data_IF_543079380577
#
_entry.id   IF_543079380577
#
_cell.length_a   1.000
_cell.length_b   1.000
_cell.length_c   1.000
_cell.angle_alpha   90.00
_cell.angle_beta   90.00
_cell.angle_gamma   90.00
#
_symmetry.space_group_name_H-M   'P 1'
#
loop_
_entity.id
_entity.type
_entity.pdbx_description
1 polymer ?
#
# COMPACT_ATOMS: atom_id res chain seq x y z
N UNK A 1 -19.59 -14.66 -19.24
CA UNK A 1 -20.07 -13.98 -20.65
C UNK A 1 -18.87 -14.20 -21.54
N UNK A 2 -19.40 -15.13 -22.49
CA UNK A 2 -18.14 -15.56 -23.51
C UNK A 2 -18.31 -14.86 -24.70
N UNK A 3 -17.22 -14.48 -25.66
CA UNK A 3 -17.10 -13.93 -26.52
C UNK A 3 -16.79 -14.85 -27.44
N UNK A 4 -17.76 -14.86 -28.94
CA UNK A 4 -17.46 -16.09 -29.63
C UNK A 4 -17.40 -14.69 -31.08
N UNK A 5 -15.94 -15.35 -31.86
CA UNK A 5 -15.57 -14.17 -33.17
C UNK A 5 -16.10 -15.00 -34.12
N UNK A 6 -16.81 -14.09 -34.97
CA UNK A 6 -17.47 -14.24 -36.29
C UNK A 6 -16.61 -13.98 -37.68
N UNK A 7 -16.53 -15.02 -38.44
CA UNK A 7 -16.26 -14.97 -39.23
C UNK A 7 -16.68 -14.68 -40.39
N UNK A 8 -16.41 -13.68 -41.73
CA UNK A 8 -17.30 -12.96 -42.08
C UNK A 8 -16.27 -12.96 -43.42
N UNK A 9 -16.46 -13.40 -44.63
CA UNK A 9 -16.13 -13.35 -45.77
C UNK A 9 -15.54 -12.57 -47.16
N UNK A 10 -14.34 -12.39 -47.75
CA UNK A 10 -14.13 -11.28 -48.38
C UNK A 10 -15.33 -10.57 -49.29
N UNK A 11 -14.92 -8.87 -49.35
CA UNK A 11 -15.59 -9.21 -50.36
C UNK A 11 -14.53 -7.90 -50.76
N UNK A 12 -13.92 -7.68 -52.37
CA UNK A 12 -12.74 -6.54 -52.59
C UNK A 12 -13.44 -5.49 -53.25
N UNK A 13 -13.58 -4.41 -52.47
CA UNK A 13 -14.11 -2.98 -53.47
C UNK A 13 -12.63 -2.25 -53.40
N UNK A 14 -12.17 -1.92 -54.94
CA UNK A 14 -10.90 -1.07 -54.99
C UNK A 14 -11.67 0.54 -54.95
N UNK A 15 -11.53 1.09 -53.70
CA UNK A 15 -11.64 2.36 -53.20
C UNK A 15 -10.35 3.25 -53.60
N UNK A 16 -10.31 4.53 -54.43
CA UNK A 16 -9.16 5.31 -54.14
C UNK A 16 -8.87 5.91 -52.94
N UNK A 17 -7.81 5.69 -52.69
CA UNK A 17 -6.45 6.21 -51.74
C UNK A 17 -6.61 7.32 -51.13
N UNK A 18 -7.18 7.90 -50.86
CA UNK A 18 -7.59 9.31 -49.63
C UNK A 18 -6.60 8.85 -48.83
N UNK A 19 -5.33 10.07 -48.95
CA UNK A 19 -4.13 9.95 -47.66
C UNK A 19 -4.92 10.60 -46.73
N UNK A 20 -6.28 10.25 -45.88
CA UNK A 20 -6.15 11.24 -44.33
C UNK A 20 -4.72 10.93 -43.53
N UNK A 21 -4.75 12.22 -43.39
CA UNK A 21 -3.63 12.18 -42.33
C UNK A 21 -4.43 12.26 -41.04
N UNK A 22 -4.60 10.85 -40.63
CA UNK A 22 -4.81 11.28 -38.69
C UNK A 22 -3.77 11.51 -37.97
N UNK A 23 -4.61 13.08 -37.65
CA UNK A 23 -3.32 13.70 -36.02
C UNK A 23 -3.98 12.73 -35.06
N UNK A 24 -3.26 12.04 -34.58
CA UNK A 24 -3.37 11.28 -33.23
C UNK A 24 -2.81 12.36 -31.78
N UNK A 25 -4.02 13.07 -31.58
CA UNK A 25 -4.30 13.20 -30.51
C UNK A 25 -4.17 12.82 -29.53
N UNK A 26 -3.06 12.69 -28.78
CA UNK A 26 -2.62 11.74 -27.23
C UNK A 26 -3.46 12.50 -26.39
N UNK A 27 -4.67 12.15 -26.07
CA UNK A 27 -5.76 12.43 -24.60
C UNK A 27 -4.36 11.96 -23.45
N UNK A 28 -3.47 12.85 -22.76
CA UNK A 28 -3.36 12.58 -21.16
C UNK A 28 -4.19 12.27 -20.92
N UNK A 29 -4.30 10.86 -20.11
CA UNK A 29 -5.93 10.63 -18.90
C UNK A 29 -5.37 11.25 -17.43
N UNK A 30 -6.16 12.37 -17.01
CA UNK A 30 -6.05 12.93 -16.00
C UNK A 30 -5.59 12.20 -14.66
N UNK A 31 -4.69 12.78 -14.51
CA UNK A 31 -3.33 12.32 -13.51
C UNK A 31 -4.67 12.36 -12.06
N UNK A 32 -5.22 11.09 -11.48
CA UNK A 32 -5.42 11.39 -10.01
C UNK A 32 -4.45 10.66 -9.40
N UNK A 33 -4.45 11.06 -8.30
CA UNK A 33 -3.58 10.81 -6.87
C UNK A 33 -4.98 10.45 -5.90
N UNK A 34 -4.67 8.74 -5.43
CA UNK A 34 -5.84 8.34 -4.66
C UNK A 34 -7.23 8.84 -4.76
N UNK A 35 -7.43 8.31 -5.79
CA UNK A 35 -8.83 8.52 -7.09
C UNK A 35 -8.69 9.29 -7.19
N UNK A 36 -8.48 10.41 -6.95
CA UNK A 36 -8.77 12.35 -7.15
C UNK A 36 -7.98 13.09 -7.86
N UNK A 37 -8.21 13.91 -8.49
CA UNK A 37 -7.16 14.78 -9.80
C UNK A 37 -7.25 15.85 -8.76
N UNK A 38 -7.38 16.36 -8.06
CA UNK A 38 -7.36 17.58 -7.07
C UNK A 38 -6.18 17.37 -5.68
N UNK A 39 -5.95 15.84 -5.65
CA UNK A 39 -5.34 15.22 -4.51
C UNK A 39 -3.87 15.51 -4.82
N UNK A 40 -3.62 15.83 -6.11
CA UNK A 40 -2.15 15.41 -7.18
C UNK A 40 -1.72 16.48 -6.63
N UNK A 41 -1.97 18.11 -6.24
CA UNK A 41 -1.10 18.96 -6.20
C UNK A 41 -1.08 19.46 -4.78
N UNK A 42 -1.79 18.64 -3.76
CA UNK A 42 -1.80 18.42 -2.00
C UNK A 42 -0.80 17.80 -1.74
N UNK A 43 -0.26 18.73 -0.34
CA UNK A 43 1.00 18.00 0.25
C UNK A 43 0.32 17.10 0.94
N UNK A 44 1.29 15.50 1.28
CA UNK A 44 0.92 14.78 2.21
C UNK A 44 0.11 15.07 3.38
N UNK A 45 0.79 15.92 3.94
CA UNK A 45 0.68 16.26 5.34
C UNK A 45 -0.91 17.62 5.30
N UNK A 46 -1.45 17.29 4.18
CA UNK A 46 -3.04 18.62 4.27
C UNK A 46 -3.91 17.67 3.85
N UNK A 47 -3.61 16.28 3.65
CA UNK A 47 -5.04 15.45 3.43
C UNK A 47 -5.88 14.66 4.62
N UNK A 48 -6.65 14.32 4.76
CA UNK A 48 -7.23 13.16 5.73
C UNK A 48 -7.53 12.01 5.10
N UNK A 49 -7.04 10.98 5.71
CA UNK A 49 -7.43 9.60 5.41
C UNK A 49 -7.96 8.99 5.97
N UNK A 50 -9.46 7.74 6.13
CA UNK A 50 -9.55 6.66 6.62
C UNK A 50 -8.73 6.15 6.77
N UNK A 51 -8.20 5.67 8.10
CA UNK A 51 -7.58 4.77 8.28
C UNK A 51 -8.60 3.64 9.27
N UNK A 52 -8.19 1.80 8.79
CA UNK A 52 -8.27 0.94 9.89
C UNK A 52 -7.60 0.10 10.82
N UNK A 53 -8.03 0.48 12.23
CA UNK A 53 -7.80 -0.48 13.41
C UNK A 53 -7.61 -1.94 13.49
N UNK A 54 -6.48 -2.19 12.96
CA UNK A 54 -5.68 -3.74 13.00
C UNK A 54 -6.16 -3.90 12.11
N UNK A 55 -6.00 -3.45 11.05
CA UNK A 55 -6.66 -3.39 9.45
C UNK A 55 -6.57 -5.33 9.40
N UNK A 56 -5.40 -5.98 9.86
CA UNK A 56 -5.46 -7.61 9.65
C UNK A 56 -6.18 -8.41 10.10
N UNK A 57 -7.09 -7.94 11.56
CA UNK A 57 -8.13 -9.14 12.16
C UNK A 57 -9.06 -9.11 11.28
N UNK A 58 -9.28 -9.50 10.08
CA UNK A 58 -10.34 -10.30 9.33
C UNK A 58 -10.77 -11.46 9.63
N UNK A 59 -10.14 -12.20 10.62
CA UNK A 59 -10.53 -13.85 10.86
C UNK A 59 -11.76 -13.82 11.64
N UNK A 60 -12.29 -15.33 11.25
CA UNK A 60 -13.53 -15.36 11.94
C UNK A 60 -13.48 -15.11 13.67
N UNK A 61 -13.02 -14.07 14.17
CA UNK A 61 -12.83 -14.18 15.96
C UNK A 61 -13.52 -13.03 16.25
N UNK A 62 -13.93 -13.13 17.33
CA UNK A 62 -14.89 -12.42 18.59
C UNK A 62 -13.56 -10.80 18.90
N UNK A 63 -12.34 -11.19 18.55
CA UNK A 63 -11.67 -9.91 18.76
C UNK A 63 -11.05 -9.02 17.05
N UNK A 64 -11.72 -10.19 16.22
CA UNK A 64 -11.49 -9.34 15.00
C UNK A 64 -12.39 -7.73 14.69
N UNK A 65 -11.56 -7.25 14.09
CA UNK A 65 -11.88 -5.42 14.30
C UNK A 65 -12.26 -5.22 12.66
N UNK A 66 -12.01 -5.90 11.80
CA UNK A 66 -12.53 -5.83 10.04
C UNK A 66 -13.18 -7.25 9.56
N UNK A 67 -13.95 -6.92 8.13
CA UNK A 67 -14.83 -7.91 7.80
C UNK A 67 -13.88 -8.47 6.70
N UNK A 68 -13.31 -7.60 6.18
CA UNK A 68 -12.51 -7.82 4.83
C UNK A 68 -11.53 -8.03 5.19
N UNK A 69 -10.52 -8.90 3.91
CA UNK A 69 -9.20 -8.58 3.90
C UNK A 69 -8.60 -6.71 3.37
N UNK A 70 -6.93 -6.64 4.14
CA UNK A 70 -6.46 -5.33 3.86
C UNK A 70 -6.85 -4.90 2.16
N UNK A 71 -6.64 -5.66 1.43
CA UNK A 71 -6.46 -5.24 -0.09
C UNK A 71 -8.47 -5.06 -0.46
N UNK A 72 -9.36 -5.50 0.19
CA UNK A 72 -10.93 -5.27 -0.45
C UNK A 72 -10.65 -3.51 0.73
N UNK A 73 -10.50 -3.77 1.71
CA UNK A 73 -10.23 -2.37 2.37
C UNK A 73 -9.65 -0.90 2.01
N UNK A 74 -8.67 -1.23 0.99
CA UNK A 74 -7.87 -0.29 0.03
C UNK A 74 -8.67 0.04 -1.58
N UNK A 75 -9.72 -1.16 -1.66
CA UNK A 75 -10.34 -1.17 -2.68
C UNK A 75 -11.34 -0.15 -2.30
N UNK A 76 -12.01 -0.14 -1.01
CA UNK A 76 -13.00 0.61 -0.69
C UNK A 76 -12.56 2.27 -0.06
N UNK A 77 -11.30 2.68 -0.92
CA UNK A 77 -11.29 4.09 -0.23
C UNK A 77 -9.95 3.96 1.01
N UNK A 78 -9.93 3.34 1.58
CA UNK A 78 -9.11 3.23 3.01
C UNK A 78 -7.45 4.03 2.50
N UNK A 79 -6.69 4.82 2.80
CA UNK A 79 -5.52 5.22 2.39
C UNK A 79 -4.93 4.83 4.31
N UNK A 80 -4.96 4.75 4.88
CA UNK A 80 -4.09 3.84 6.38
C UNK A 80 -4.56 2.65 7.00
N UNK A 81 -3.66 2.09 7.44
CA UNK A 81 -3.82 0.88 8.07
C UNK A 81 -3.11 1.07 8.97
N UNK A 82 -3.83 0.69 10.50
CA UNK A 82 -3.35 0.47 11.29
C UNK A 82 -2.41 -0.66 11.75
N UNK A 83 -1.77 -1.21 11.95
CA UNK A 83 -1.00 -2.81 12.44
C UNK A 83 -0.26 -3.03 13.87
N UNK A 84 -0.33 -4.08 14.70
CA UNK A 84 0.33 -4.39 16.11
C UNK A 84 1.21 -5.43 15.63
N UNK A 85 2.70 -4.62 15.82
CA UNK A 85 3.62 -5.87 15.97
C UNK A 85 3.60 -5.93 17.55
N UNK A 86 3.35 -7.63 17.44
CA UNK A 86 3.62 -8.94 18.67
C UNK A 86 4.25 -9.93 18.89
N UNK A 87 4.88 -10.25 19.37
CA UNK A 87 5.41 -11.40 19.33
C UNK A 87 4.86 -12.38 19.92
N UNK A 88 5.23 -13.11 19.56
CA UNK A 88 4.37 -14.84 19.34
C UNK A 88 5.24 -15.35 21.39
N UNK A 89 4.48 -15.91 21.85
CA UNK A 89 4.51 -16.17 23.05
C UNK A 89 5.65 -17.24 23.51
N UNK A 90 6.42 -17.66 22.44
CA UNK A 90 7.50 -18.98 22.78
C UNK A 90 8.98 -17.88 22.21
N UNK A 91 7.90 -16.81 21.17
CA UNK A 91 9.38 -16.63 20.55
C UNK A 91 10.48 -15.82 20.96
N UNK A 92 12.26 -16.34 20.74
CA UNK A 92 13.19 -15.83 21.57
C UNK A 92 13.96 -14.73 19.79
N UNK A 93 13.55 -15.13 18.95
CA UNK A 93 13.81 -14.66 17.90
C UNK A 93 13.12 -13.30 18.00
N UNK A 94 14.43 -11.96 17.76
CA UNK A 94 14.17 -10.78 18.00
C UNK A 94 14.18 -9.75 16.56
N UNK A 95 14.66 -10.00 15.55
CA UNK A 95 15.00 -10.06 13.90
C UNK A 95 15.11 -10.27 12.95
N UNK A 96 14.23 -11.64 12.40
CA UNK A 96 13.98 -11.81 11.46
C UNK A 96 13.06 -11.61 10.68
N UNK A 97 12.51 -11.69 9.49
CA UNK A 97 11.43 -11.38 9.07
C UNK A 97 10.03 -11.95 9.29
N UNK A 98 10.15 -13.14 10.45
CA UNK A 98 9.07 -13.66 10.80
C UNK A 98 8.88 -13.50 12.17
N UNK A 99 9.64 -12.52 12.93
CA UNK A 99 9.90 -12.63 13.77
C UNK A 99 8.78 -11.23 14.46
N UNK A 100 7.91 -10.38 14.10
CA UNK A 100 6.80 -9.69 14.36
C UNK A 100 5.54 -10.46 13.42
N UNK A 101 4.84 -10.64 14.85
CA UNK A 101 3.21 -11.29 14.09
C UNK A 101 2.38 -10.24 14.78
N UNK A 102 1.50 -10.09 13.18
CA UNK A 102 -0.39 -8.96 13.67
C UNK A 102 -1.14 -10.00 14.33
N UNK A 103 -0.99 -9.41 15.20
CA UNK A 103 -2.04 -10.11 16.65
C UNK A 103 -2.89 -8.73 17.36
N UNK A 104 -3.81 -9.28 18.04
CA UNK A 104 -5.08 -7.94 18.60
C UNK A 104 -4.27 -8.25 20.21
N UNK A 105 -3.46 -7.07 20.40
CA UNK A 105 -2.61 -7.45 21.72
C UNK A 105 -1.93 -8.29 21.87
N UNK A 106 -2.57 -9.83 21.92
CA UNK A 106 -1.44 -10.67 21.99
C UNK A 106 -2.20 -12.09 20.64
N UNK A 107 -1.09 -12.81 20.72
CA UNK A 107 -1.26 -13.79 19.72
C UNK A 107 -2.15 -15.36 20.29
N UNK A 108 -2.28 -15.34 21.78
CA UNK A 108 -3.37 -15.79 22.11
C UNK A 108 -4.73 -15.62 21.51
N UNK A 109 -5.34 -14.21 21.63
CA UNK A 109 -6.48 -13.33 21.47
C UNK A 109 -7.16 -13.43 19.98
N UNK A 110 -6.02 -13.31 18.97
CA UNK A 110 -5.98 -13.64 17.49
C UNK A 110 -4.58 -13.28 17.19
N UNK A 111 -4.09 -14.11 16.17
CA UNK A 111 -2.78 -13.96 15.52
C UNK A 111 -3.22 -14.44 14.13
N UNK A 112 -2.82 -13.05 13.19
CA UNK A 112 -3.40 -13.31 11.79
C UNK A 112 -1.70 -13.44 11.03
N UNK A 113 -0.67 -14.11 11.54
CA UNK A 113 0.22 -14.57 10.96
C UNK A 113 1.37 -13.67 10.92
N UNK A 114 2.54 -14.07 10.46
CA UNK A 114 3.91 -13.02 10.24
C UNK A 114 3.52 -11.47 9.39
N UNK A 115 4.35 -10.12 10.06
CA UNK A 115 4.11 -9.18 9.28
C UNK A 115 4.16 -9.02 7.64
N UNK A 116 5.64 -10.03 7.82
CA UNK A 116 6.00 -9.93 6.51
C UNK A 116 4.92 -10.23 5.83
N UNK A 117 3.55 -11.30 5.69
CA UNK A 117 2.87 -11.55 5.03
C UNK A 117 1.78 -10.75 4.07
N UNK A 118 1.70 -9.75 5.37
CA UNK A 118 0.52 -8.62 4.79
C UNK A 118 1.06 -7.81 4.31
N UNK A 119 2.34 -7.30 4.48
CA UNK A 119 3.31 -5.95 3.93
C UNK A 119 3.81 -6.81 2.39
N UNK A 120 3.91 -8.26 2.44
CA UNK A 120 4.28 -8.68 1.08
C UNK A 120 2.79 -8.28 0.22
N UNK A 121 1.54 -8.65 0.72
CA UNK A 121 0.39 -8.21 0.29
C UNK A 121 0.58 -6.67 -0.04
N UNK A 122 0.66 -5.72 0.74
CA UNK A 122 0.82 -4.45 0.69
C UNK A 122 1.34 -3.63 -0.50
N UNK A 123 2.34 -4.69 -0.63
CA UNK A 123 4.05 -4.60 -1.42
C UNK A 123 3.23 -4.67 -3.15
N UNK A 124 3.00 -5.83 -3.15
CA UNK A 124 2.05 -6.38 -4.54
C UNK A 124 0.96 -5.12 -4.79
N UNK A 125 -0.23 -4.75 -3.68
CA UNK A 125 -0.89 -4.01 -3.96
C UNK A 125 -0.27 -2.33 -4.82
N UNK A 126 0.75 -2.11 -3.97
CA UNK A 126 1.12 -0.55 -4.19
C UNK A 126 1.51 -0.44 -5.64
N UNK A 127 2.53 -1.84 -6.02
CA UNK A 127 3.18 -2.26 -7.40
C UNK A 127 2.03 -1.89 -8.19
N UNK A 128 0.83 -2.46 -8.36
CA UNK A 128 -0.63 -2.54 -9.00
C UNK A 128 -0.89 -1.14 -9.18
N UNK A 129 -1.45 -0.38 -7.99
CA UNK A 129 -2.34 0.43 -8.27
C UNK A 129 -0.98 1.92 -7.81
N UNK A 130 -0.44 2.21 -8.97
CA UNK A 130 0.93 3.04 -8.97
C UNK A 130 0.89 4.72 -9.15
N UNK A 131 -0.96 5.22 -8.99
CA UNK A 131 -1.52 6.50 -8.72
C UNK A 131 -2.29 6.92 -7.13
N UNK A 132 -1.53 5.44 -6.57
CA UNK A 132 -1.97 5.34 -4.93
C UNK A 132 -0.25 5.73 -3.99
N UNK A 133 -0.92 6.25 -2.62
CA UNK A 133 -0.36 7.08 -1.75
C UNK A 133 -0.83 6.13 -0.60
N UNK A 134 -0.29 5.60 0.22
CA UNK A 134 -0.72 4.46 1.32
C UNK A 134 0.22 5.07 3.13
N UNK A 135 -0.46 4.74 3.65
CA UNK A 135 -0.09 5.33 5.33
C UNK A 135 0.10 3.90 6.06
N UNK A 136 1.32 3.46 6.96
CA UNK A 136 1.40 2.12 7.70
C UNK A 136 1.45 3.13 8.68
N UNK A 137 0.74 2.95 9.94
CA UNK A 137 0.67 2.85 11.00
C UNK A 137 1.00 1.88 12.09
N UNK A 138 2.14 2.14 12.92
CA UNK A 138 2.59 0.81 13.31
C UNK A 138 2.00 0.74 14.92
N UNK A 139 1.51 0.13 15.69
CA UNK A 139 1.16 -0.39 16.79
C UNK A 139 2.92 -1.42 17.79
N UNK A 140 3.82 -0.56 18.18
CA UNK A 140 4.64 -1.85 18.48
C UNK A 140 4.47 -2.13 20.31
N UNK A 141 3.40 -3.03 20.26
CA UNK A 141 3.26 -3.26 21.61
C UNK A 141 4.69 -4.05 22.34
N UNK A 142 5.45 -4.54 21.57
CA UNK A 142 6.48 -5.47 22.40
C UNK A 142 7.89 -4.67 21.93
N UNK A 143 7.97 -3.76 22.34
CA UNK A 143 8.91 -2.41 21.86
C UNK A 143 10.03 -3.52 20.73
N UNK A 144 9.60 -3.76 19.46
CA UNK A 144 10.48 -4.39 18.55
C UNK A 144 11.31 -3.07 18.29
N UNK A 145 12.74 -3.72 17.97
CA UNK A 145 14.01 -3.22 17.29
C UNK A 145 13.80 -2.42 15.75
N UNK A 146 14.75 -1.58 15.59
CA UNK A 146 14.72 -1.40 13.89
C UNK A 146 14.76 -1.86 13.07
N UNK A 147 16.08 -3.27 13.48
CA UNK A 147 16.39 -4.07 12.78
C UNK A 147 15.34 -5.42 12.45
N UNK A 148 14.09 -5.36 13.58
CA UNK A 148 13.28 -6.15 13.72
C UNK A 148 12.46 -5.93 12.35
N UNK A 149 12.01 -4.41 12.47
CA UNK A 149 11.21 -3.64 11.02
C UNK A 149 11.77 -4.07 9.83
N UNK A 150 13.19 -3.92 9.78
CA UNK A 150 13.43 -3.83 8.85
C UNK A 150 14.08 -4.96 7.94
N UNK A 151 14.00 -5.94 8.91
CA UNK A 151 14.06 -7.47 8.26
C UNK A 151 12.54 -8.33 7.54
N UNK A 152 11.82 -7.37 8.26
CA UNK A 152 10.30 -7.22 7.61
C UNK A 152 10.41 -6.95 6.49
N UNK A 153 10.22 -5.38 6.77
CA UNK A 153 10.24 -4.21 5.38
C UNK A 153 11.08 -4.92 3.70
N UNK A 154 12.28 -5.31 4.70
CA UNK A 154 13.42 -5.89 3.09
C UNK A 154 12.72 -7.40 2.56
N UNK A 155 12.17 -8.11 3.19
CA UNK A 155 11.92 -9.55 3.10
C UNK A 155 10.79 -9.13 1.98
N UNK A 156 9.74 -8.26 2.48
CA UNK A 156 8.30 -8.19 2.12
C UNK A 156 8.54 -7.05 0.72
N UNK A 157 9.73 -6.66 0.15
CA UNK A 157 10.19 -5.53 -0.67
C UNK A 157 9.35 -4.37 -0.18
N UNK A 158 8.49 -4.29 0.49
CA UNK A 158 7.98 -2.20 0.59
C UNK A 158 8.73 -1.45 1.09
N UNK A 159 10.08 -1.97 1.49
CA UNK A 159 11.28 -0.74 1.40
C UNK A 159 11.14 0.29 0.28
N UNK A 160 11.31 -0.53 -0.81
CA UNK A 160 11.49 0.03 -2.13
C UNK A 160 10.47 1.47 -1.82
N UNK A 161 9.26 1.19 -1.84
CA UNK A 161 8.28 1.79 -1.77
C UNK A 161 7.93 2.93 -0.70
N UNK A 162 8.77 2.42 0.35
CA UNK A 162 8.90 3.50 1.82
C UNK A 162 9.31 5.11 1.76
N UNK A 163 8.55 6.14 1.67
CA UNK A 163 9.12 7.45 2.05
C UNK A 163 9.84 7.91 3.25
N UNK A 164 10.76 8.37 3.24
CA UNK A 164 11.57 8.72 4.23
C UNK A 164 11.18 10.49 4.30
N UNK A 165 10.89 10.94 5.56
CA UNK A 165 10.39 12.64 5.73
C UNK A 165 11.81 12.62 5.90
N UNK A 166 12.62 13.80 6.20
CA UNK A 166 13.33 14.36 6.80
C UNK A 166 13.25 15.18 7.78
N UNK A 167 13.86 14.27 9.16
CA UNK A 167 13.66 14.87 10.60
C UNK A 167 13.85 16.66 10.66
N UNK A 168 12.73 17.18 11.27
CA UNK A 168 12.97 18.86 10.73
C UNK A 168 12.03 19.49 10.22
N UNK A 169 12.00 19.16 8.58
CA UNK A 169 11.69 19.21 7.70
C UNK A 169 9.76 19.26 7.64
N UNK A 170 9.10 20.35 7.68
CA UNK A 170 7.46 20.22 7.83
C UNK A 170 6.95 20.56 6.37
N UNK A 171 8.14 20.76 5.39
CA UNK A 171 7.32 20.66 4.07
C UNK A 171 7.33 19.42 3.49
N UNK A 172 6.08 18.79 3.48
CA UNK A 172 5.73 17.62 2.75
C UNK A 172 5.76 17.73 1.20
N UNK A 173 6.30 16.45 0.40
CA UNK A 173 5.68 16.34 -1.00
C UNK A 173 4.14 16.15 -1.09
N UNK A 174 4.03 17.04 -2.07
CA UNK A 174 2.62 16.74 -2.96
C UNK A 174 2.56 15.28 -3.47
N UNK A 175 1.25 14.63 -3.25
CA UNK A 175 1.46 13.14 -3.60
C UNK A 175 1.80 13.30 -5.12
N UNK A 176 1.67 13.94 -6.40
CA UNK A 176 2.25 13.90 -7.55
C UNK A 176 3.58 13.55 -7.50
N UNK A 177 4.63 14.34 -6.33
CA UNK A 177 5.77 14.25 -6.31
C UNK A 177 6.35 12.74 -5.68
N UNK A 178 5.47 12.09 -4.77
CA UNK A 178 5.55 10.97 -3.87
C UNK A 178 5.18 10.11 -5.45
N UNK A 179 4.23 9.83 -6.16
CA UNK A 179 3.80 8.92 -7.18
C UNK A 179 4.99 8.89 -8.22
N UNK A 180 5.53 10.18 -8.49
CA UNK A 180 6.53 10.42 -9.42
C UNK A 180 7.66 9.53 -8.55
N UNK A 181 8.40 9.82 -7.53
CA UNK A 181 9.24 9.16 -6.94
C UNK A 181 9.55 7.40 -6.87
N UNK A 182 8.31 6.78 -7.18
CA UNK A 182 8.04 5.76 -6.89
C UNK A 182 7.91 5.75 -4.99
N UNK A 183 8.31 6.42 -4.06
CA UNK A 183 8.33 6.72 -2.77
C UNK A 183 7.04 6.90 -2.06
N UNK A 184 5.88 5.84 -2.08
CA UNK A 184 4.43 5.93 -1.91
C UNK A 184 3.83 5.66 -0.49
N UNK A 185 5.00 4.89 0.21
CA UNK A 185 4.41 4.58 1.45
C UNK A 185 5.21 4.97 2.21
N UNK A 186 3.91 5.88 3.52
CA UNK A 186 4.45 6.60 4.59
C UNK A 186 4.34 5.47 5.93
N UNK A 187 5.37 5.76 6.14
CA UNK A 187 5.19 4.79 8.00
C UNK A 187 5.09 6.07 9.05
N UNK A 188 4.43 5.13 10.12
CA UNK A 188 4.14 5.61 11.06
C UNK A 188 4.51 4.86 12.74
N UNK A 189 5.06 4.96 13.60
CA UNK A 189 5.13 4.74 14.89
C UNK A 189 4.76 4.89 16.21
N UNK A 190 3.67 4.32 16.65
CA UNK A 190 3.47 5.10 17.90
C UNK A 190 4.66 4.70 19.05
N UNK A 191 5.41 4.30 19.13
CA UNK A 191 7.06 4.23 20.24
C UNK A 191 8.26 4.00 19.54
N UNK A 192 8.58 4.54 19.83
CA UNK A 192 10.60 4.89 19.47
C UNK A 192 10.51 5.67 18.09
N UNK A 193 11.02 6.69 18.29
CA UNK A 193 11.79 7.40 17.42
C UNK A 193 13.28 6.46 16.79
N UNK A 194 13.55 6.29 16.07
CA UNK A 194 14.35 5.03 15.58
C UNK A 194 15.32 5.67 14.23
N UNK A 195 16.24 6.41 14.09
CA UNK A 195 16.74 7.04 12.88
C UNK A 195 17.01 6.64 11.93
N UNK A 196 17.17 4.63 11.77
CA UNK A 196 18.02 3.92 11.14
C UNK A 196 16.89 3.56 10.35
N UNK A 197 15.57 3.75 10.08
CA UNK A 197 14.42 2.91 8.86
C UNK A 197 13.57 4.50 8.50
N UNK A 198 12.62 4.46 7.38
CA UNK A 198 12.08 5.61 6.90
C UNK A 198 10.66 5.80 7.53
N UNK A 199 10.96 5.85 8.81
CA UNK A 199 10.03 6.77 9.66
C UNK A 199 10.26 7.62 10.35
#
# INVERSE_FOLDING_TARGET
MTCRCFNVQNLFYCLPRALFAFSFVAVKAQQVCNGYSDYCNKPYNSLTHVLTHNAYGYVANPASNQQCPVTTQLADGVRGLKLSAVRLNNSTSNATADSIHLCHTSCNILNAGPAVDTLTTLTEWVKNNPNEVLTIMWNNLDSFSAQAFQAAYNASGILDYSYQQTSGNYSWPTLAEMIASGKRVVNFADSSYQSQLPW
#
